data_IF_812524014337
#
_entry.id   IF_812524014337
#
_cell.length_a   1.000
_cell.length_b   1.000
_cell.length_c   1.000
_cell.angle_alpha   90.00
_cell.angle_beta   90.00
_cell.angle_gamma   90.00
#
_symmetry.space_group_name_H-M   'P 1'
#
loop_
_entity.id
_entity.type
_entity.pdbx_description
1 polymer ?
#
# COMPACT_ATOMS: atom_id res chain seq x y z
N UNK A 1 -13.41 0.78 10.92
CA UNK A 1 -12.67 0.32 9.51
C UNK A 1 -11.88 -0.52 9.58
N UNK A 2 -11.95 -1.77 8.39
CA UNK A 2 -10.98 -2.79 8.45
C UNK A 2 -9.87 -2.31 7.69
N UNK A 3 -8.77 -2.87 7.99
CA UNK A 3 -7.35 -2.79 7.24
C UNK A 3 -7.28 -4.18 6.13
N UNK A 4 -6.65 -3.63 4.91
CA UNK A 4 -6.68 -4.13 3.70
C UNK A 4 -4.93 -3.99 3.18
N UNK A 5 -4.42 -4.82 2.38
CA UNK A 5 -3.16 -4.86 1.73
C UNK A 5 -3.58 -5.37 0.47
N UNK A 6 -2.62 -4.72 -0.48
CA UNK A 6 -2.42 -4.64 -1.79
C UNK A 6 -1.16 -5.01 -2.43
N UNK A 7 -0.60 -5.50 -3.46
CA UNK A 7 -0.10 -5.88 -3.49
C UNK A 7 0.33 -5.42 -5.14
N UNK A 8 1.43 -4.79 -5.50
CA UNK A 8 1.70 -4.25 -6.61
C UNK A 8 3.06 -4.93 -7.54
N UNK A 9 2.37 -5.76 -8.53
CA UNK A 9 3.11 -6.96 -8.76
C UNK A 9 3.90 -6.27 -10.37
N UNK A 10 5.38 -5.96 -10.28
CA UNK A 10 5.65 -5.40 -11.61
C UNK A 10 6.21 -6.63 -12.68
N UNK A 11 6.38 -5.74 -14.06
CA UNK A 11 6.54 -6.14 -15.02
C UNK A 11 7.59 -7.70 -15.43
N UNK A 12 8.48 -7.33 -14.77
CA UNK A 12 9.69 -7.90 -14.74
C UNK A 12 10.17 -8.15 -13.66
N UNK A 13 11.49 -8.67 -13.44
CA UNK A 13 12.83 -8.76 -12.44
C UNK A 13 13.31 -7.46 -12.72
N UNK A 14 14.25 -7.23 -10.84
CA UNK A 14 14.93 -6.30 -11.20
C UNK A 14 14.37 -4.97 -12.05
N UNK A 15 13.16 -4.98 -11.63
CA UNK A 15 12.55 -3.11 -12.05
C UNK A 15 12.78 -2.77 -11.61
N UNK A 16 12.65 -2.02 -10.22
CA UNK A 16 13.39 -0.91 -10.01
C UNK A 16 14.97 -0.63 -10.54
N UNK A 17 15.39 -1.42 -10.93
CA UNK A 17 17.19 -1.11 -11.29
C UNK A 17 16.68 -0.36 -13.38
N UNK A 18 15.82 -0.96 -13.54
CA UNK A 18 15.91 -0.92 -15.12
C UNK A 18 14.16 -0.04 -15.45
N UNK A 19 13.62 0.11 -14.73
CA UNK A 19 12.55 1.51 -15.14
C UNK A 19 13.08 2.15 -16.72
N UNK A 20 12.14 2.22 -17.42
CA UNK A 20 11.71 3.17 -18.54
C UNK A 20 11.79 4.49 -18.31
N UNK A 21 11.67 5.84 -18.70
CA UNK A 21 11.05 7.05 -18.64
C UNK A 21 9.78 7.03 -18.17
N UNK A 22 8.94 6.49 -19.10
CA UNK A 22 7.58 6.29 -18.91
C UNK A 22 7.48 5.35 -17.94
N UNK A 23 8.02 4.51 -16.99
CA UNK A 23 7.71 3.94 -15.95
C UNK A 23 7.84 4.51 -14.78
N UNK A 24 9.01 5.44 -15.00
CA UNK A 24 9.54 6.14 -13.74
C UNK A 24 8.58 7.45 -13.62
N UNK A 25 7.97 7.92 -14.54
CA UNK A 25 6.91 8.95 -14.99
C UNK A 25 5.70 8.71 -13.99
N UNK A 26 5.23 7.53 -14.18
CA UNK A 26 4.22 6.97 -13.56
C UNK A 26 4.03 6.37 -12.42
N UNK A 27 5.20 5.92 -11.78
CA UNK A 27 5.70 5.47 -10.68
C UNK A 27 5.73 6.92 -9.74
N UNK A 28 6.33 7.84 -9.81
CA UNK A 28 6.37 9.21 -9.26
C UNK A 28 5.19 9.73 -9.17
N UNK A 29 3.76 9.60 -10.33
CA UNK A 29 2.75 10.07 -9.86
C UNK A 29 1.77 8.94 -8.87
N UNK A 30 2.24 8.08 -8.88
CA UNK A 30 1.50 6.76 -8.00
C UNK A 30 2.25 7.35 -6.52
N UNK A 31 3.82 7.62 -6.31
CA UNK A 31 4.04 7.74 -5.32
C UNK A 31 3.41 9.05 -4.98
N UNK A 32 3.39 10.37 -5.65
CA UNK A 32 2.18 11.19 -4.83
C UNK A 32 1.19 10.86 -4.95
N UNK A 33 0.29 10.39 -5.11
CA UNK A 33 -1.01 10.01 -4.54
C UNK A 33 -1.00 9.43 -3.31
N UNK A 34 -0.05 8.08 -3.18
CA UNK A 34 0.62 7.29 -1.94
C UNK A 34 0.48 8.18 -0.47
N UNK A 35 1.39 9.00 -0.86
CA UNK A 35 1.50 9.96 0.15
C UNK A 35 0.84 10.92 0.72
N UNK A 36 -0.58 11.73 -0.53
CA UNK A 36 -1.72 11.90 -0.14
C UNK A 36 -2.23 11.09 0.59
N UNK A 37 -2.37 9.71 0.13
CA UNK A 37 -3.32 9.26 1.14
C UNK A 37 -2.47 8.89 2.78
N UNK A 38 -1.53 9.02 2.11
CA UNK A 38 -1.08 8.90 3.87
C UNK A 38 -1.60 9.89 4.71
N UNK A 39 -1.34 11.25 4.07
CA UNK A 39 -1.46 12.54 4.55
C UNK A 39 -2.91 12.39 5.61
N UNK A 40 -3.86 11.79 4.48
CA UNK A 40 -5.47 11.73 4.97
C UNK A 40 -5.53 10.40 5.67
N UNK A 41 -4.72 10.21 6.12
CA UNK A 41 -5.17 9.27 7.04
C UNK A 41 -5.51 7.13 6.55
N UNK A 42 -5.72 7.26 5.43
CA UNK A 42 -5.87 5.87 4.81
C UNK A 42 -4.84 4.83 4.61
N UNK A 43 -3.80 5.65 3.98
CA UNK A 43 -2.86 4.61 4.12
C UNK A 43 -1.94 4.34 5.46
N UNK A 44 -1.26 3.35 5.57
CA UNK A 44 -0.82 2.99 7.01
C UNK A 44 0.79 2.93 6.86
N UNK A 45 0.98 2.02 5.58
CA UNK A 45 2.33 1.56 5.28
C UNK A 45 2.43 1.27 4.16
N UNK A 46 3.72 2.11 3.80
CA UNK A 46 3.89 1.49 1.80
C UNK A 46 4.91 1.46 1.68
N UNK A 47 5.64 0.27 0.78
CA UNK A 47 6.98 0.15 0.02
C UNK A 47 7.07 -1.14 -0.64
N UNK A 48 8.15 -1.07 -0.94
CA UNK A 48 8.68 -2.19 -2.05
C UNK A 48 9.75 -3.17 -1.63
N UNK A 49 9.44 -4.42 -2.15
CA UNK A 49 10.78 -5.51 -1.56
C UNK A 49 11.79 -5.02 -2.53
N UNK A 50 13.07 -5.37 -1.71
CA UNK A 50 14.37 -4.97 -2.42
C UNK A 50 14.50 -6.43 -3.25
N UNK A 51 15.73 -6.41 -3.65
CA UNK A 51 16.76 -7.42 -4.59
C UNK A 51 15.92 -7.61 -5.84
N UNK A 52 15.96 -8.81 -6.25
CA UNK A 52 15.52 -9.19 -7.59
C UNK A 52 14.25 -9.13 -7.94
N UNK A 53 13.11 -9.25 -7.18
CA UNK A 53 11.88 -9.01 -7.16
C UNK A 53 11.37 -7.58 -6.25
N UNK A 54 10.81 -6.65 -7.18
CA UNK A 54 10.47 -5.68 -6.38
C UNK A 54 8.54 -5.24 -6.25
N UNK A 55 8.36 -6.29 -5.42
CA UNK A 55 7.07 -6.32 -5.56
C UNK A 55 6.37 -5.10 -4.49
N UNK A 56 5.48 -4.28 -4.37
CA UNK A 56 5.03 -2.84 -3.95
C UNK A 56 4.06 -3.06 -2.84
N UNK A 57 4.13 -2.85 -1.86
CA UNK A 57 3.41 -3.05 -0.24
C UNK A 57 2.47 -2.20 -0.23
N UNK A 58 1.48 -1.94 -0.50
CA UNK A 58 0.04 -0.96 0.38
C UNK A 58 -0.41 -1.38 1.48
N UNK A 59 -0.70 -0.77 2.70
CA UNK A 59 -1.54 -1.53 3.92
C UNK A 59 -2.48 -0.10 3.94
N UNK A 60 -3.32 -0.46 4.29
CA UNK A 60 -4.55 1.14 4.16
C UNK A 60 -5.54 0.38 5.14
N UNK A 61 -6.34 1.73 5.22
CA UNK A 61 -7.85 1.26 5.88
C UNK A 61 -9.06 1.57 4.81
N UNK A 62 -10.32 0.39 4.99
CA UNK A 62 -11.34 1.32 4.10
C UNK A 62 -12.49 0.51 4.49
N UNK A 63 -14.16 0.97 4.61
CA UNK A 63 -14.89 0.10 5.24
C UNK A 63 -15.50 -0.65 4.68
N UNK A 64 -14.60 -1.46 3.51
CA UNK A 64 -15.89 -2.87 3.20
C UNK A 64 -14.75 -3.09 1.79
N UNK A 65 -14.27 -4.15 1.23
CA UNK A 65 -14.12 -4.88 0.12
C UNK A 65 -13.51 -4.00 -1.55
N UNK A 66 -15.39 -3.65 -1.33
CA UNK A 66 -15.63 -2.51 -2.56
C UNK A 66 -14.56 -1.73 -2.60
N UNK A 67 -14.78 -0.85 -1.50
CA UNK A 67 -13.83 0.32 -1.61
C UNK A 67 -12.53 0.51 -1.44
N UNK A 68 -11.78 -0.60 -0.56
CA UNK A 68 -10.84 -1.06 -0.40
C UNK A 68 -9.93 -1.55 -1.94
N UNK A 69 -10.52 -2.51 -2.66
CA UNK A 69 -10.42 -2.32 -4.20
C UNK A 69 -10.67 -1.53 -5.15
N UNK A 70 -11.42 -0.65 -5.02
CA UNK A 70 -11.53 0.84 -5.98
C UNK A 70 -10.39 1.81 -5.36
N UNK A 71 -9.83 1.80 -4.05
CA UNK A 71 -7.88 2.25 -3.85
C UNK A 71 -7.19 1.51 -4.85
N UNK A 72 -7.15 0.48 -5.08
CA UNK A 72 -6.09 -0.25 -5.48
C UNK A 72 -6.04 -0.09 -7.00
N UNK A 73 -7.54 -0.40 -7.69
CA UNK A 73 -7.69 -0.20 -8.65
C UNK A 73 -7.68 1.12 -9.41
N UNK A 74 -7.50 2.48 -8.16
CA UNK A 74 -7.31 3.68 -8.80
C UNK A 74 -5.88 3.75 -8.87
N UNK A 75 -5.17 3.07 -8.39
CA UNK A 75 -3.71 3.56 -8.78
C UNK A 75 -2.95 3.57 -10.10
N UNK A 76 -2.49 4.55 -10.23
CA UNK A 76 -2.20 4.85 -11.63
C UNK A 76 -1.23 3.41 -12.49
N UNK A 77 -0.65 2.95 -11.52
CA UNK A 77 0.39 2.07 -12.01
C UNK A 77 -0.49 0.77 -12.04
N UNK A 78 -1.51 1.10 -11.36
CA UNK A 78 -2.33 -0.54 -11.94
C UNK A 78 -3.59 -0.10 -12.74
N UNK A 79 -4.53 1.26 -12.83
CA UNK A 79 -4.62 1.39 -13.35
C UNK A 79 -4.69 1.53 -15.04
N UNK A 80 -3.54 2.37 -15.17
CA UNK A 80 -2.65 2.67 -16.37
C UNK A 80 -2.22 0.94 -17.46
N UNK A 81 -2.15 -0.20 -16.51
CA UNK A 81 -2.08 -1.47 -16.76
C UNK A 81 -0.15 -1.75 -16.98
N UNK A 82 0.35 -1.02 -16.30
CA UNK A 82 1.56 -1.15 -15.90
C UNK A 82 2.71 -2.08 -14.92
N UNK A 83 1.39 -2.60 -14.30
CA UNK A 83 1.69 -3.49 -13.00
C UNK A 83 -0.25 -3.94 -12.88
N UNK A 84 0.28 -5.49 -11.97
CA UNK A 84 -0.67 -6.24 -11.49
C UNK A 84 -1.10 -5.77 -10.13
N UNK A 85 -2.27 -5.66 -9.74
CA UNK A 85 -2.74 -5.28 -8.44
C UNK A 85 -3.14 -6.70 -7.93
N UNK A 86 -3.30 -6.95 -6.59
CA UNK A 86 -3.55 -8.01 -5.86
C UNK A 86 -4.31 -7.49 -4.59
N UNK A 87 -5.61 -7.74 -4.11
CA UNK A 87 -5.93 -7.56 -2.99
C UNK A 87 -5.72 -8.54 -1.51
N UNK A 88 -5.85 -8.06 -0.51
CA UNK A 88 -6.46 -9.13 0.33
C UNK A 88 -7.09 -8.52 1.80
N UNK A 89 -7.60 -9.14 2.45
CA UNK A 89 -8.14 -8.42 4.04
C UNK A 89 -7.10 -8.86 4.76
N UNK A 90 -6.20 -7.93 5.16
CA UNK A 90 -5.21 -7.56 6.40
C UNK A 90 -5.79 -7.13 7.38
N UNK A 91 -4.79 -7.49 8.72
CA UNK A 91 -4.75 -6.95 9.94
C UNK A 91 -3.82 -6.29 10.51
N UNK A 92 -3.48 -5.00 10.54
CA UNK A 92 -2.27 -4.93 11.62
C UNK A 92 -2.57 -5.05 13.10
N UNK A 93 -1.45 -6.01 13.35
CA UNK A 93 -1.55 -6.81 14.87
C UNK A 93 -0.79 -6.54 15.58
N UNK A 94 0.49 -5.04 14.94
CA UNK A 94 1.15 -5.10 15.51
C UNK A 94 1.78 -3.65 15.18
N UNK A 95 2.27 -2.39 15.36
CA UNK A 95 2.98 -1.93 14.39
C UNK A 95 3.85 -1.18 15.73
N UNK A 96 4.90 -0.56 15.03
CA UNK A 96 5.95 0.31 15.95
C UNK A 96 6.11 1.46 15.14
N UNK A 97 6.33 2.84 16.02
CA UNK A 97 6.67 3.72 15.57
C UNK A 97 5.42 4.84 16.23
N UNK A 98 5.19 5.92 15.83
CA UNK A 98 4.14 6.54 16.03
C UNK A 98 3.04 6.34 16.93
N UNK A 99 2.52 5.60 15.68
CA UNK A 99 1.22 4.23 16.20
C UNK A 99 0.95 3.57 17.75
N UNK A 100 2.48 3.35 17.81
CA UNK A 100 2.54 2.39 18.93
C UNK A 100 1.93 2.46 19.99
N UNK A 101 1.70 3.67 20.62
CA UNK A 101 0.93 4.54 21.76
C UNK A 101 -0.71 4.22 21.82
N UNK A 102 -0.95 4.43 20.39
CA UNK A 102 -2.48 4.31 20.07
C UNK A 102 -2.81 2.77 19.87
N UNK A 103 -2.23 1.82 19.22
CA UNK A 103 -2.31 0.62 19.46
C UNK A 103 -2.14 -0.01 20.33
N UNK A 104 -1.37 0.70 21.21
CA UNK A 104 -0.98 -0.75 22.66
C UNK A 104 -2.43 0.06 23.70
N UNK A 105 -2.77 1.69 23.68
CA UNK A 105 -3.84 1.95 24.27
C UNK A 105 -5.37 1.28 23.77
N UNK A 106 -5.17 0.94 22.64
CA UNK A 106 -6.85 0.19 22.47
C UNK A 106 -6.65 -1.24 22.53
N UNK A 107 -5.41 -2.00 22.62
CA UNK A 107 -5.24 -3.48 23.32
C UNK A 107 -6.02 -3.61 24.81
N UNK A 108 -5.04 -2.22 25.54
CA UNK A 108 -5.49 -2.15 26.87
C UNK A 108 -6.80 -1.85 26.96
N UNK A 109 -7.59 -1.25 26.60
CA UNK A 109 -8.98 -1.01 26.09
C UNK A 109 -9.85 -2.28 25.90
N UNK A 110 -9.48 -3.13 25.36
CA UNK A 110 -10.06 -4.39 24.59
C UNK A 110 -9.74 -5.33 25.84
N UNK A 111 -8.44 -5.63 26.72
CA UNK A 111 -8.76 -6.08 27.74
C UNK A 111 -9.62 -5.74 29.60
N UNK A 112 -9.94 -4.29 29.14
CA UNK A 112 -10.55 -4.12 30.61
C UNK A 112 -12.02 -4.33 30.18
#
# INVERSE_FOLDING_TARGET
>A
MAEWIYFIHPPRENFAATMTDEEQEVWGVHFQRLKRLLDEGTMIAVGPTLGTVNTGIAIFEAPDEDAARTIMEEDPVIAGGFARGELRPFRVSLLRGRDEARIRAALEAAEA
#
